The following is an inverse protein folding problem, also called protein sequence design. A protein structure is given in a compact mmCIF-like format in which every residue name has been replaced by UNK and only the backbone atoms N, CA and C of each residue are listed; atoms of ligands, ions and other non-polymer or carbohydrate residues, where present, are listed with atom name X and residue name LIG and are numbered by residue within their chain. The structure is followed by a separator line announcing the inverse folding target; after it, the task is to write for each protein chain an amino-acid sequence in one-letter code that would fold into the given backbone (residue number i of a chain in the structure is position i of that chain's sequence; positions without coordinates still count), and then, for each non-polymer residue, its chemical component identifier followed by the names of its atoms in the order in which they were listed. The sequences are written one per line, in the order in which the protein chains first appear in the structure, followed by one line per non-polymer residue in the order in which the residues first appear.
data_IF_282829234478
#
_entry.id   IF_282829234478
#
_cell.length_a   1.000
_cell.length_b   1.000
_cell.length_c   1.000
_cell.angle_alpha   90.00
_cell.angle_beta   90.00
_cell.angle_gamma   90.00
#
_symmetry.space_group_name_H-M   'P 1'
#
loop_
_entity.id
_entity.type
_entity.pdbx_description
1 polymer ?
#
# COMPACT_ATOMS: atom_id res chain seq x y z
N UNK A 1 -9.39 4.32 -15.43
CA UNK A 1 -8.77 2.84 -15.24
C UNK A 1 -9.27 2.72 -13.93
N UNK A 2 -9.22 1.25 -13.54
CA UNK A 2 -9.95 1.11 -12.34
C UNK A 2 -9.09 0.33 -11.43
N UNK A 3 -9.43 0.29 -10.03
CA UNK A 3 -8.34 -0.60 -9.16
C UNK A 3 -8.33 -2.25 -9.78
N UNK A 4 -7.05 -2.62 -9.47
CA UNK A 4 -6.56 -3.97 -9.66
C UNK A 4 -7.59 -5.17 -8.58
N UNK A 5 -6.75 -4.98 -7.30
CA UNK A 5 -7.71 -5.74 -6.32
C UNK A 5 -8.22 -4.33 -5.40
N UNK A 6 -9.91 -4.91 -5.47
CA UNK A 6 -10.05 -4.10 -4.30
C UNK A 6 -10.66 -4.88 -3.39
N UNK A 7 -10.44 -4.71 -2.00
CA UNK A 7 -11.01 -6.11 -0.57
C UNK A 7 -11.69 -4.52 0.20
N UNK A 8 -13.11 -4.92 0.55
CA UNK A 8 -13.37 -4.19 1.78
C UNK A 8 -14.79 -5.05 2.93
N UNK A 9 -13.59 -4.91 3.86
CA UNK A 9 -13.69 -5.76 5.01
C UNK A 9 -13.05 -7.12 4.81
N UNK A 10 -12.67 -7.46 6.29
CA UNK A 10 -11.86 -9.07 6.32
C UNK A 10 -10.97 -9.35 7.31
N UNK A 11 -10.86 -9.65 8.12
CA UNK A 11 -9.87 -10.35 9.45
C UNK A 11 -8.96 -11.29 8.34
N UNK A 12 -7.37 -11.65 8.47
CA UNK A 12 -6.79 -11.64 8.02
C UNK A 12 -6.68 -12.06 6.47
N UNK A 13 -6.50 -10.77 5.91
CA UNK A 13 -6.64 -10.80 4.31
C UNK A 13 -5.11 -11.60 4.05
N UNK A 14 -4.61 -12.10 3.23
CA UNK A 14 -3.35 -12.29 2.80
C UNK A 14 -3.06 -11.74 1.43
N UNK A 15 -2.46 -11.17 0.66
CA UNK A 15 -2.18 -11.02 -0.82
C UNK A 15 -0.43 -11.11 -0.85
N UNK A 16 -1.00 -12.63 -1.87
CA UNK A 16 0.60 -13.10 -2.06
C UNK A 16 1.11 -12.78 -3.53
N UNK A 17 2.40 -12.69 -3.73
CA UNK A 17 2.92 -12.76 -4.95
C UNK A 17 1.97 -11.89 -6.52
N UNK A 18 1.72 -10.96 -5.89
CA UNK A 18 0.68 -9.91 -7.10
C UNK A 18 1.70 -9.25 -7.97
N UNK A 19 1.47 -9.38 -9.16
CA UNK A 19 1.86 -8.43 -10.56
C UNK A 19 1.01 -7.41 -10.86
N UNK A 20 1.10 -5.80 -11.02
CA UNK A 20 0.06 -5.43 -11.22
C UNK A 20 0.18 -4.23 -12.06
N UNK A 21 -0.46 -4.37 -13.53
CA UNK A 21 0.34 -3.30 -14.25
C UNK A 21 -0.75 -2.20 -14.87
N UNK A 22 -0.70 -1.55 -15.03
CA UNK A 22 -1.20 0.15 -15.66
C UNK A 22 -2.35 0.34 -15.35
N UNK A 23 -2.34 0.42 -14.40
CA UNK A 23 -4.07 0.60 -12.78
C UNK A 23 -4.19 2.10 -12.85
N UNK A 24 -4.99 2.40 -11.73
CA UNK A 24 -5.35 3.39 -11.05
C UNK A 24 -4.27 3.24 -9.45
N UNK A 25 -5.09 2.18 -8.90
CA UNK A 25 -4.49 1.73 -7.82
C UNK A 25 -4.35 -0.02 -7.98
N UNK A 26 -3.27 -0.62 -7.76
CA UNK A 26 -2.98 -2.13 -7.97
C UNK A 26 -3.24 -2.85 -7.02
N UNK A 27 -3.50 -2.51 -5.47
CA UNK A 27 -4.37 -3.20 -4.47
C UNK A 27 -5.02 -1.90 -3.80
N UNK A 28 -6.30 -2.18 -2.99
CA UNK A 28 -7.16 -1.04 -2.69
C UNK A 28 -7.45 -1.73 -1.57
N UNK A 29 -7.47 -1.80 -0.14
CA UNK A 29 -8.06 -2.63 0.81
C UNK A 29 -8.45 -1.60 1.69
N UNK A 30 -10.07 -1.68 2.29
CA UNK A 30 -10.91 -1.00 2.93
C UNK A 30 -11.23 -1.53 4.41
N UNK A 31 -11.31 -1.28 5.23
CA UNK A 31 -11.87 -1.82 6.79
C UNK A 31 -11.09 -2.97 7.11
N UNK A 32 -9.83 -3.40 7.16
CA UNK A 32 -9.12 -4.64 7.13
C UNK A 32 -8.09 -5.18 8.33
N UNK A 33 -8.76 -5.81 9.55
CA UNK A 33 -7.71 -6.19 9.90
C UNK A 33 -6.83 -7.53 9.80
N UNK A 34 -5.95 -7.36 10.64
CA UNK A 34 -4.28 -8.22 10.64
C UNK A 34 -4.32 -8.87 8.73
N UNK A 35 -3.95 -8.00 8.37
CA UNK A 35 -3.58 -7.62 6.82
C UNK A 35 -1.79 -8.11 6.55
N UNK A 36 -1.58 -9.19 5.55
CA UNK A 36 -0.90 -9.82 4.92
C UNK A 36 -0.45 -9.30 3.28
N UNK A 37 0.72 -8.54 3.16
CA UNK A 37 0.97 -7.86 1.37
C UNK A 37 2.29 -8.54 1.45
N UNK A 38 2.49 -9.42 0.83
CA UNK A 38 3.95 -9.84 0.38
C UNK A 38 4.42 -10.31 -0.81
N UNK A 39 5.24 -9.88 -2.01
CA UNK A 39 5.09 -10.12 -3.06
C UNK A 39 4.76 -9.12 -4.20
N UNK A 40 4.63 -8.28 -3.45
CA UNK A 40 3.68 -6.76 -4.77
C UNK A 40 4.29 -6.90 -5.61
N UNK A 41 4.31 -6.48 -6.85
CA UNK A 41 4.80 -6.13 -7.81
C UNK A 41 4.23 -5.06 -8.95
N UNK A 42 4.40 -3.92 -8.66
CA UNK A 42 3.61 -2.74 -9.50
C UNK A 42 4.58 -2.45 -10.64
N UNK A 43 3.93 -1.92 -11.84
CA UNK A 43 4.55 -1.50 -12.77
C UNK A 43 3.49 -0.52 -13.60
N UNK A 44 3.60 0.89 -13.63
CA UNK A 44 2.96 1.92 -14.25
C UNK A 44 1.66 1.93 -13.84
N UNK A 45 1.39 1.69 -12.00
CA UNK A 45 0.09 2.37 -11.58
C UNK A 45 0.38 3.66 -11.52
N UNK A 46 -1.14 4.23 -11.04
CA UNK A 46 -0.75 5.71 -10.04
C UNK A 46 -0.61 5.46 -8.46
N UNK A 47 -1.11 4.31 -7.88
CA UNK A 47 -0.85 3.77 -7.20
C UNK A 47 -0.69 2.00 -6.32
N UNK A 48 0.41 2.12 -5.79
CA UNK A 48 0.82 0.25 -5.71
C UNK A 48 0.00 0.17 -4.57
N UNK A 49 -0.05 0.78 -3.87
CA UNK A 49 -1.42 0.29 -2.48
C UNK A 49 -1.67 1.21 -1.70
N UNK A 50 -3.04 1.15 -1.59
CA UNK A 50 -3.58 2.00 -0.67
C UNK A 50 -4.61 1.52 0.09
N UNK A 51 -4.36 1.59 1.93
CA UNK A 51 -5.11 0.93 2.56
C UNK A 51 -5.54 2.21 3.24
N UNK A 52 -7.01 2.12 3.49
CA UNK A 52 -7.95 2.85 4.07
C UNK A 52 -8.57 2.19 5.55
N UNK A 53 -8.27 3.00 6.63
CA UNK A 53 -9.04 2.26 7.45
C UNK A 53 -8.83 0.88 8.22
N UNK A 54 -7.62 -0.19 7.65
CA UNK A 54 -6.53 -1.37 8.06
C UNK A 54 -5.77 -1.39 9.44
N UNK A 55 -5.61 -2.32 10.02
CA UNK A 55 -4.78 -2.43 11.30
C UNK A 55 -4.26 -3.58 11.30
N UNK A 56 -3.29 -3.57 12.38
CA UNK A 56 -2.06 -4.70 12.07
C UNK A 56 -1.39 -5.42 11.09
N UNK A 57 -1.55 -4.21 9.88
CA UNK A 57 -0.60 -4.76 8.53
C UNK A 57 0.51 -5.03 8.34
N UNK A 58 1.50 -6.30 7.65
CA UNK A 58 2.34 -6.90 7.47
C UNK A 58 2.63 -6.46 6.36
N UNK A 59 3.56 -5.56 5.65
CA UNK A 59 3.82 -5.62 5.02
C UNK A 59 5.23 -5.54 3.92
N UNK A 60 5.53 -6.51 3.09
CA UNK A 60 7.06 -7.21 2.95
C UNK A 60 7.15 -7.53 0.97
N UNK A 61 8.83 -7.43 0.86
CA UNK A 61 8.35 -7.63 -0.24
C UNK A 61 7.85 -6.78 -1.50
N UNK A 62 7.72 -5.63 -1.37
CA UNK A 62 6.88 -4.72 -2.01
C UNK A 62 7.87 -4.09 -3.13
N UNK A 63 7.74 -4.36 -4.55
CA UNK A 63 8.19 -3.26 -5.17
C UNK A 63 7.48 -2.76 -6.32
N UNK A 64 7.22 -1.22 -5.78
CA UNK A 64 6.17 -0.30 -6.19
C UNK A 64 6.77 0.58 -7.47
N UNK A 65 6.56 0.39 -8.21
CA UNK A 65 6.71 1.28 -9.37
C UNK A 65 5.53 2.10 -9.96
N UNK A 66 5.05 3.43 -9.33
CA UNK A 66 4.03 4.14 -10.11
C UNK A 66 4.53 5.21 -10.95
N UNK A 67 3.62 5.39 -11.56
CA UNK A 67 3.72 6.45 -12.98
C UNK A 67 4.03 7.75 -12.59
N UNK A 68 3.77 7.89 -10.66
CA UNK A 68 4.67 9.10 -10.23
C UNK A 68 5.81 9.26 -9.58
N UNK A 69 6.26 8.00 -9.67
CA UNK A 69 7.47 8.07 -8.79
C UNK A 69 8.73 9.27 -9.30
N UNK A 70 8.62 10.57 -8.92
CA UNK A 70 9.53 11.36 -9.38
C UNK A 70 10.15 10.70 -7.45
N UNK A 71 11.33 11.34 -7.42
CA UNK A 71 12.11 10.32 -6.43
C UNK A 71 11.87 11.06 -4.58
N UNK A 72 11.11 12.02 -4.82
CA UNK A 72 10.46 12.38 -3.44
C UNK A 72 9.50 11.81 -2.92
N UNK A 73 8.77 10.74 -3.78
CA UNK A 73 7.43 9.98 -2.47
C UNK A 73 8.26 9.56 -1.20
N UNK A 74 9.68 8.53 -1.31
CA UNK A 74 10.12 7.73 -0.52
C UNK A 74 10.57 8.89 0.46
N UNK A 75 11.20 9.66 0.47
CA UNK A 75 11.54 10.87 1.26
C UNK A 75 10.45 11.45 2.41
N UNK A 76 9.07 11.48 1.29
CA UNK A 76 7.99 12.27 2.12
C UNK A 76 7.30 11.25 2.60
N UNK A 77 7.24 10.07 2.18
CA UNK A 77 6.42 8.55 3.48
C UNK A 77 7.10 8.82 4.67
N UNK A 78 9.35 8.56 4.53
CA UNK A 78 9.58 8.41 6.18
C UNK A 78 9.23 9.48 6.69
N UNK A 79 9.58 11.06 6.05
CA UNK A 79 9.09 12.19 6.87
C UNK A 79 7.89 12.29 7.58
N UNK A 80 6.77 11.52 6.83
CA UNK A 80 5.23 12.10 8.10
C UNK A 80 5.73 10.78 8.45
N UNK A 81 6.13 9.63 8.74
CA UNK A 81 5.91 8.41 9.55
C UNK A 81 6.80 8.50 11.04
N UNK A 82 8.03 9.53 10.34
CA UNK A 82 8.62 10.01 11.71
C UNK A 82 8.31 11.28 12.59
N UNK A 83 7.56 11.95 11.81
CA UNK A 83 6.49 13.10 12.36
C UNK A 83 5.00 12.44 13.02
N UNK A 84 4.34 11.46 12.59
CA UNK A 84 3.85 10.68 13.15
C UNK A 84 3.55 10.53 14.58
N UNK A 85 4.97 9.40 14.66
CA UNK A 85 6.32 8.65 15.54
C UNK A 85 6.18 9.80 17.02
N UNK A 86 6.67 10.97 16.22
CA UNK A 86 7.36 11.78 17.29
C UNK A 86 5.60 12.98 18.05
N UNK A 87 4.91 13.15 17.30
CA UNK A 87 3.48 13.41 17.85
C UNK A 87 2.98 12.47 18.47
N UNK A 88 3.00 11.19 18.72
CA UNK A 88 2.27 10.42 19.62
C UNK A 88 3.04 10.39 20.92
N UNK A 89 4.10 11.14 21.24
CA UNK A 89 4.71 11.04 22.39
C UNK A 89 4.42 12.44 23.31
N UNK A 90 4.00 13.28 23.28
CA UNK A 90 2.70 14.46 24.48
C UNK A 90 1.35 14.43 24.29
#
# INVERSE_FOLDING_TARGET
MGTGIYIQGGRHVSIKDVTSNNCSTAVHIVDADELEVNGLYTKECHKGLQLDNCWDAALTNLDIQTKNNDGNFKEKLLSCLIRSLINEKF
#
